data_IF_620316481534
#
_entry.id   IF_620316481534
#
_cell.length_a   1.000
_cell.length_b   1.000
_cell.length_c   1.000
_cell.angle_alpha   90.00
_cell.angle_beta   90.00
_cell.angle_gamma   90.00
#
_symmetry.space_group_name_H-M   'P 1'
#
loop_
_entity.id
_entity.type
_entity.pdbx_description
1 polymer ?
#
# COMPACT_ATOMS: atom_id res chain seq x y z
N UNK A 1 32.23 19.05 -5.35
CA UNK A 1 33.50 18.36 -5.48
C UNK A 1 33.85 18.29 -6.98
N UNK A 2 35.32 17.93 -7.24
CA UNK A 2 35.86 18.35 -8.19
C UNK A 2 35.72 17.70 -9.61
N UNK A 3 35.63 18.31 -11.01
CA UNK A 3 35.35 17.27 -11.98
C UNK A 3 36.09 15.99 -12.08
N UNK A 4 37.75 16.55 -11.63
CA UNK A 4 38.63 15.14 -11.33
C UNK A 4 37.94 14.16 -10.89
N UNK A 5 37.09 14.22 -9.52
CA UNK A 5 36.72 13.19 -9.14
C UNK A 5 35.22 12.56 -9.30
N UNK A 6 34.51 13.01 -10.36
CA UNK A 6 33.31 12.89 -11.10
C UNK A 6 33.95 12.15 -11.88
N UNK A 7 34.87 12.47 -12.94
CA UNK A 7 35.50 11.61 -13.98
C UNK A 7 36.15 10.30 -13.35
N UNK A 8 36.59 10.55 -12.15
CA UNK A 8 37.12 8.85 -11.33
C UNK A 8 36.39 7.88 -11.25
N UNK A 9 35.03 8.50 -10.21
CA UNK A 9 33.99 7.65 -10.28
C UNK A 9 33.75 7.06 -11.55
N UNK A 10 33.45 7.71 -12.49
CA UNK A 10 33.19 7.35 -14.13
C UNK A 10 33.71 5.97 -14.63
N UNK A 11 35.36 6.71 -14.36
CA UNK A 11 36.00 5.72 -14.82
C UNK A 11 36.47 4.12 -14.15
N UNK A 12 36.42 4.45 -12.91
CA UNK A 12 36.20 3.44 -11.67
C UNK A 12 34.64 2.40 -12.20
N UNK A 13 33.66 2.42 -12.51
CA UNK A 13 32.43 2.10 -13.00
C UNK A 13 31.57 2.04 -11.24
N UNK A 14 32.06 3.14 -10.85
CA UNK A 14 31.49 2.91 -9.65
C UNK A 14 29.75 3.15 -9.91
N UNK A 15 29.10 3.85 -10.97
CA UNK A 15 27.90 3.49 -10.93
C UNK A 15 27.23 2.54 -11.05
N UNK A 16 28.03 1.52 -12.06
CA UNK A 16 27.57 0.16 -12.02
C UNK A 16 27.66 -0.55 -10.81
N UNK A 17 28.74 -0.24 -9.88
CA UNK A 17 28.67 -1.19 -8.68
C UNK A 17 27.03 -0.43 -8.01
N UNK A 18 26.93 1.35 -8.10
CA UNK A 18 25.81 1.31 -6.84
C UNK A 18 24.17 0.99 -7.66
N UNK A 19 24.39 0.42 -8.77
CA UNK A 19 23.56 -0.27 -9.42
C UNK A 19 23.10 -1.37 -8.87
N UNK A 20 24.48 -2.47 -8.87
CA UNK A 20 24.02 -3.66 -8.01
C UNK A 20 23.99 -3.50 -6.32
N UNK A 21 24.27 -2.14 -6.24
CA UNK A 21 23.42 -2.22 -4.82
C UNK A 21 22.41 -1.48 -5.07
N UNK A 22 22.14 -1.16 -5.60
CA UNK A 22 20.57 -0.74 -5.57
C UNK A 22 18.94 -2.08 -5.88
N UNK A 23 19.75 -2.53 -6.44
CA UNK A 23 19.05 -4.23 -6.71
C UNK A 23 19.07 -5.05 -5.53
N UNK A 24 19.94 -5.09 -4.44
CA UNK A 24 19.53 -5.65 -2.68
C UNK A 24 18.49 -4.74 -2.49
N UNK A 25 18.56 -3.50 -2.93
CA UNK A 25 17.28 -2.36 -1.85
C UNK A 25 16.12 -2.89 -2.01
N UNK A 26 15.04 -2.98 -1.10
CA UNK A 26 13.91 -3.78 -1.46
C UNK A 26 13.02 -2.25 -1.79
N UNK A 27 12.86 -1.32 -0.98
CA UNK A 27 12.04 -0.09 -1.26
C UNK A 27 12.93 1.08 -2.05
N UNK A 28 11.79 1.68 -3.20
CA UNK A 28 12.15 2.60 -3.44
C UNK A 28 13.09 3.66 -3.74
N UNK A 29 12.97 3.92 -1.85
CA UNK A 29 14.03 5.10 -1.88
C UNK A 29 15.21 5.18 -1.43
N UNK A 30 15.02 3.48 -1.21
CA UNK A 30 16.34 2.56 -0.74
C UNK A 30 17.15 2.58 -1.50
N UNK A 31 16.63 2.00 -2.95
CA UNK A 31 17.40 2.15 -4.18
C UNK A 31 17.89 3.61 -4.83
N UNK A 32 16.88 4.77 -4.58
CA UNK A 32 17.57 6.11 -4.42
C UNK A 32 18.62 6.92 -3.82
N UNK A 33 18.79 6.06 -2.45
CA UNK A 33 19.90 5.84 -1.71
C UNK A 33 21.21 5.62 -2.03
N UNK A 34 21.20 3.99 -2.37
CA UNK A 34 22.15 3.10 -2.64
C UNK A 34 22.98 4.08 -3.70
N UNK A 35 22.04 4.29 -5.33
CA UNK A 35 22.50 5.34 -6.38
C UNK A 35 22.76 6.58 -6.12
N UNK A 36 22.72 7.05 -5.10
CA UNK A 36 23.19 8.32 -4.73
C UNK A 36 24.67 8.24 -3.63
N UNK A 37 25.00 7.55 -3.41
CA UNK A 37 26.04 6.85 -2.69
C UNK A 37 27.25 7.72 -3.20
N UNK A 38 27.98 8.46 -2.16
CA UNK A 38 29.14 8.78 -2.97
C UNK A 38 30.78 8.30 -2.03
N UNK A 39 31.86 8.38 -2.54
CA UNK A 39 33.13 7.65 -1.55
C UNK A 39 32.82 8.52 -0.66
N UNK A 40 33.35 8.66 0.96
CA UNK A 40 33.59 8.92 2.27
C UNK A 40 35.11 9.03 2.36
N UNK A 41 35.25 10.15 3.02
CA UNK A 41 36.98 11.00 2.58
C UNK A 41 37.25 11.01 4.37
N UNK A 42 36.61 10.91 5.13
CA UNK A 42 36.34 11.08 6.98
C UNK A 42 36.45 9.46 7.34
N UNK A 43 38.03 9.48 7.89
CA UNK A 43 37.96 8.09 8.74
C UNK A 43 36.59 7.16 9.31
N UNK A 44 36.31 8.01 10.53
CA UNK A 44 35.22 7.59 11.59
C UNK A 44 34.06 7.55 10.58
N UNK A 45 33.68 7.93 9.84
CA UNK A 45 32.44 7.60 8.79
C UNK A 45 33.12 6.36 7.90
N UNK A 46 33.82 6.31 7.42
CA UNK A 46 34.31 5.28 6.75
C UNK A 46 34.04 3.81 7.74
N UNK A 47 34.96 3.88 8.57
CA UNK A 47 35.13 2.95 9.83
C UNK A 47 33.11 2.71 10.05
N UNK A 48 32.26 3.70 10.76
CA UNK A 48 31.30 3.63 11.11
C UNK A 48 30.17 2.54 9.90
N UNK A 49 30.31 2.96 8.54
CA UNK A 49 30.11 2.58 7.76
C UNK A 49 30.34 0.89 7.16
N UNK A 50 31.18 0.57 7.70
CA UNK A 50 31.89 -0.68 7.34
C UNK A 50 31.40 -1.80 8.75
N UNK A 51 31.43 -0.92 9.89
CA UNK A 51 30.49 -2.09 10.81
C UNK A 51 29.54 -2.20 10.87
N UNK A 52 28.68 -1.04 10.17
CA UNK A 52 27.09 -1.19 9.89
C UNK A 52 26.86 -2.50 8.88
N UNK A 53 27.93 -2.29 7.94
CA UNK A 53 28.15 -3.36 6.65
C UNK A 53 27.78 -4.64 7.31
N UNK A 54 29.41 -5.07 8.50
CA UNK A 54 29.44 -6.07 9.09
C UNK A 54 28.60 -6.44 9.83
N UNK A 55 27.65 -5.58 10.43
CA UNK A 55 26.41 -6.09 11.43
C UNK A 55 25.77 -6.61 10.48
N UNK A 56 25.18 -5.84 9.34
CA UNK A 56 23.91 -6.16 8.31
C UNK A 56 24.67 -7.40 7.97
N UNK A 57 25.40 -8.07 7.41
CA UNK A 57 26.03 -9.65 7.21
C UNK A 57 25.90 -10.50 8.14
N UNK A 58 26.43 -9.96 9.16
CA UNK A 58 25.98 -11.18 10.87
C UNK A 58 24.60 -11.56 11.09
N UNK A 59 23.61 -10.18 10.56
CA UNK A 59 22.55 -10.64 11.12
C UNK A 59 21.66 -11.32 9.92
N UNK A 60 22.11 -10.77 8.73
CA UNK A 60 21.87 -11.63 7.59
C UNK A 60 21.62 -13.09 7.14
N UNK A 61 23.33 -13.86 7.90
CA UNK A 61 23.37 -15.34 8.07
C UNK A 61 22.90 -16.10 9.13
N UNK A 62 22.61 -14.56 10.46
CA UNK A 62 21.85 -16.19 11.18
C UNK A 62 20.54 -15.93 11.26
N UNK A 63 19.56 -14.46 10.85
CA UNK A 63 18.29 -14.46 10.61
C UNK A 63 17.67 -14.52 9.17
N UNK A 64 17.94 -13.96 8.46
CA UNK A 64 18.08 -13.52 7.21
C UNK A 64 17.43 -12.21 6.58
N UNK A 65 16.87 -12.42 5.54
CA UNK A 65 16.37 -10.45 5.45
C UNK A 65 15.68 -9.49 6.79
N UNK A 66 15.37 -8.87 7.27
CA UNK A 66 14.30 -7.92 7.52
C UNK A 66 13.26 -7.78 6.50
N UNK A 67 11.67 -7.50 6.44
CA UNK A 67 10.80 -7.54 5.52
C UNK A 67 10.88 -6.28 5.15
N UNK A 68 11.48 -5.53 4.53
CA UNK A 68 11.47 -4.01 3.91
C UNK A 68 10.82 -3.91 2.43
N UNK A 69 9.64 -4.92 2.14
CA UNK A 69 9.47 -4.79 0.54
C UNK A 69 7.95 -4.38 1.06
N UNK A 70 7.43 -3.81 2.42
CA UNK A 70 5.96 -3.34 2.22
C UNK A 70 6.03 -1.92 2.93
N UNK A 71 7.71 -1.72 2.66
CA UNK A 71 7.68 -0.05 3.07
C UNK A 71 7.16 0.74 1.96
N UNK A 72 5.68 1.79 2.02
CA UNK A 72 5.75 2.14 0.73
C UNK A 72 5.70 3.83 1.38
N UNK A 73 6.18 5.01 0.25
CA UNK A 73 6.23 6.50 0.50
C UNK A 73 5.07 6.81 0.64
N UNK A 74 4.82 7.37 2.27
CA UNK A 74 3.71 8.15 3.08
C UNK A 74 3.85 9.64 3.13
N UNK A 75 4.98 10.01 3.53
CA UNK A 75 5.51 10.98 3.49
C UNK A 75 4.21 12.51 3.18
N UNK A 76 4.33 12.16 1.94
CA UNK A 76 3.29 13.40 1.45
C UNK A 76 1.45 12.90 1.54
N UNK A 77 1.46 11.76 2.09
CA UNK A 77 -0.02 11.50 2.75
C UNK A 77 0.06 11.96 4.08
N UNK A 78 1.10 11.73 4.44
CA UNK A 78 1.15 12.00 6.14
C UNK A 78 1.05 13.42 5.98
N UNK A 79 1.13 14.47 5.36
CA UNK A 79 1.95 16.19 5.00
C UNK A 79 0.15 16.40 4.93
N UNK A 80 -0.78 15.59 3.99
CA UNK A 80 -2.08 16.23 3.84
C UNK A 80 -2.52 15.74 4.90
N UNK A 81 -2.65 14.62 5.55
CA UNK A 81 -3.32 14.48 6.88
C UNK A 81 -3.02 15.43 7.57
N UNK A 82 -2.09 15.57 7.93
CA UNK A 82 -1.99 16.66 8.86
C UNK A 82 -2.66 18.30 8.87
N UNK A 83 -2.79 18.54 7.70
CA UNK A 83 -3.38 19.38 7.23
C UNK A 83 -4.66 19.07 6.69
N UNK A 84 -5.56 18.27 7.83
CA UNK A 84 -6.33 17.99 7.57
C UNK A 84 -7.54 16.95 6.56
N UNK A 85 -6.62 17.11 5.42
CA UNK A 85 -6.92 16.32 4.22
C UNK A 85 -7.53 14.75 4.55
N UNK A 86 -8.45 14.05 4.00
CA UNK A 86 -8.89 13.07 4.00
C UNK A 86 -7.95 12.09 3.26
N UNK A 87 -7.64 10.88 4.00
CA UNK A 87 -6.45 10.27 2.49
C UNK A 87 -7.96 9.09 2.21
N UNK A 88 -7.11 8.22 0.97
CA UNK A 88 -7.73 7.30 -0.05
C UNK A 88 -7.39 5.85 1.00
N UNK A 89 -8.14 5.07 1.03
CA UNK A 89 -7.75 3.97 1.15
C UNK A 89 -6.72 3.35 1.13
N UNK A 90 -6.37 3.23 -0.34
CA UNK A 90 -5.30 3.23 -0.01
C UNK A 90 -3.37 3.66 0.32
N UNK A 91 -4.09 5.23 0.36
CA UNK A 91 -2.60 5.38 1.58
C UNK A 91 -3.03 5.32 2.79
N UNK A 92 -4.16 4.71 3.31
CA UNK A 92 -4.23 4.29 4.75
C UNK A 92 -3.69 2.83 4.84
N UNK A 93 -3.83 2.31 3.63
CA UNK A 93 -3.26 0.52 4.06
C UNK A 93 -1.57 1.10 3.61
N UNK A 94 -1.04 1.86 2.84
CA UNK A 94 0.50 2.24 2.57
C UNK A 94 1.03 2.46 4.24
N UNK A 95 0.48 2.94 4.75
CA UNK A 95 0.33 3.64 6.13
C UNK A 95 0.62 2.37 7.16
N UNK A 96 -0.54 1.46 7.31
CA UNK A 96 -0.18 0.61 7.72
C UNK A 96 0.37 -0.47 7.42
N UNK A 97 0.84 -0.77 6.29
CA UNK A 97 2.25 -1.67 5.59
C UNK A 97 3.37 -0.72 6.23
N UNK A 98 3.55 0.54 6.39
CA UNK A 98 5.02 0.79 6.98
C UNK A 98 4.72 0.65 8.74
N UNK A 99 4.06 0.89 9.34
CA UNK A 99 3.88 0.41 10.66
C UNK A 99 3.81 -1.17 11.08
N UNK A 100 3.11 -1.58 10.12
CA UNK A 100 3.71 -3.53 10.17
C UNK A 100 5.27 -3.73 9.90
N UNK A 101 5.70 -3.01 8.92
CA UNK A 101 7.30 -3.16 8.90
C UNK A 101 8.37 -2.52 9.85
N UNK A 102 7.44 -1.56 10.50
CA UNK A 102 8.40 -1.04 12.03
C UNK A 102 8.22 -1.97 12.86
N UNK A 103 7.23 -2.57 12.82
CA UNK A 103 6.89 -3.46 14.20
C UNK A 103 7.91 -4.85 13.87
N UNK A 104 7.68 -5.22 12.40
CA UNK A 104 8.59 -6.30 12.28
C UNK A 104 10.41 -6.06 12.23
N UNK A 105 10.48 -5.27 11.86
CA UNK A 105 12.18 -4.71 12.09
C UNK A 105 12.43 -4.50 13.60
N UNK A 106 11.31 -4.28 14.68
CA UNK A 106 12.05 -3.67 15.95
C UNK A 106 11.78 -5.20 16.38
N UNK A 107 11.04 -6.14 15.96
CA UNK A 107 11.19 -7.53 16.44
C UNK A 107 12.14 -8.36 15.61
N UNK A 108 12.63 -8.12 14.47
CA UNK A 108 13.63 -8.64 14.47
C UNK A 108 14.98 -8.28 14.58
N UNK A 109 15.14 -6.63 15.45
CA UNK A 109 16.12 -6.14 16.07
C UNK A 109 16.39 -6.80 17.11
N UNK A 110 15.35 -7.34 17.95
CA UNK A 110 15.00 -7.61 19.48
C UNK A 110 15.77 -8.75 19.73
N UNK A 111 17.12 -8.72 19.97
CA UNK A 111 18.28 -9.57 20.44
C UNK A 111 18.91 -9.89 21.32
N UNK A 112 19.48 -10.66 21.98
CA UNK A 112 20.78 -10.82 22.83
C UNK A 112 22.07 -10.50 22.20
N UNK A 113 22.25 -10.47 21.56
CA UNK A 113 23.52 -10.28 20.76
C UNK A 113 23.48 -8.80 20.13
N UNK A 114 23.95 -7.92 20.73
CA UNK A 114 24.07 -6.19 20.52
C UNK A 114 24.82 -6.16 18.92
N UNK A 115 24.83 -5.37 18.38
CA UNK A 115 25.22 -4.59 17.17
C UNK A 115 25.51 -3.33 17.13
N UNK A 116 26.35 -2.55 16.36
CA UNK A 116 26.68 -1.20 16.07
C UNK A 116 25.07 -0.41 15.76
N UNK A 117 24.32 -1.55 14.73
CA UNK A 117 22.98 -0.82 14.14
C UNK A 117 21.72 -1.34 15.43
N UNK A 118 21.88 -2.20 16.68
CA UNK A 118 20.93 -2.68 17.21
C UNK A 118 20.06 -0.81 17.76
N UNK A 119 20.62 -0.31 17.74
CA UNK A 119 20.09 1.07 18.40
C UNK A 119 19.23 1.83 17.07
N UNK A 120 19.23 1.25 16.05
CA UNK A 120 18.11 1.64 14.88
C UNK A 120 17.11 1.10 15.41
N UNK A 121 17.14 -0.16 15.64
CA UNK A 121 15.63 -1.38 15.83
C UNK A 121 15.00 -0.57 16.84
N UNK A 122 15.79 0.05 17.78
CA UNK A 122 15.47 -0.16 19.07
C UNK A 122 14.37 1.24 18.81
N UNK A 123 14.81 2.45 18.08
CA UNK A 123 14.61 3.54 17.50
C UNK A 123 12.74 3.49 17.10
N UNK A 124 13.11 2.69 16.46
CA UNK A 124 11.45 2.04 15.67
C UNK A 124 10.46 2.25 17.14
N UNK A 125 9.28 3.16 16.96
CA UNK A 125 8.19 3.28 17.93
C UNK A 125 6.82 2.50 17.12
N UNK A 126 6.54 0.95 16.32
CA UNK A 126 5.29 0.64 16.25
C UNK A 126 4.02 0.75 16.84
N UNK A 127 3.11 1.67 16.06
CA UNK A 127 2.00 1.70 16.70
C UNK A 127 0.74 0.63 15.73
N UNK A 128 0.97 -0.31 16.77
CA UNK A 128 0.21 -1.68 16.53
C UNK A 128 -1.27 -1.26 16.74
N UNK A 129 -2.07 -0.10 17.60
CA UNK A 129 -3.47 0.13 17.69
C UNK A 129 -3.62 1.03 16.19
N UNK A 130 -2.80 1.71 15.56
CA UNK A 130 -3.09 2.22 14.65
C UNK A 130 -3.46 1.48 13.49
N UNK A 131 -2.30 0.52 13.17
CA UNK A 131 -2.21 -0.36 12.04
C UNK A 131 -3.24 -1.60 12.52
N UNK A 132 -4.06 -1.78 13.35
CA UNK A 132 -5.12 -2.87 13.50
C UNK A 132 -6.22 -1.78 13.50
N UNK A 133 -6.33 -0.73 13.61
CA UNK A 133 -7.45 0.35 13.18
C UNK A 133 -7.65 0.32 12.16
N UNK A 134 -6.83 0.84 11.26
CA UNK A 134 -6.63 0.60 9.60
C UNK A 134 -7.21 -0.62 8.79
N UNK A 135 -6.15 -1.77 9.68
CA UNK A 135 -6.72 -3.06 8.63
C UNK A 135 -8.04 -3.85 8.94
N UNK A 136 -8.65 -3.63 10.32
CA UNK A 136 -9.76 -4.01 10.73
C UNK A 136 -10.70 -3.06 10.09
N UNK A 137 -10.37 -2.04 9.75
CA UNK A 137 -11.64 -0.84 8.85
C UNK A 137 -11.56 -0.96 7.14
N UNK A 138 -10.32 -1.09 6.92
CA UNK A 138 -10.07 -1.40 4.93
C UNK A 138 -9.47 -2.67 5.14
N UNK A 139 -10.70 -3.50 4.48
CA UNK A 139 -10.26 -4.88 3.25
C UNK A 139 -9.16 -4.45 2.35
N UNK A 140 -9.76 -4.01 1.91
CA UNK A 140 -9.16 -3.74 0.44
C UNK A 140 -8.94 -2.00 -0.26
N UNK A 141 -8.69 -1.76 -1.35
CA UNK A 141 -8.65 -0.63 -1.78
C UNK A 141 -10.03 -0.14 -2.59
N UNK A 142 -10.63 -0.95 -2.65
CA UNK A 142 -11.98 -0.97 -3.26
C UNK A 142 -13.44 -1.09 -2.42
N UNK A 143 -13.31 -1.69 -0.60
CA UNK A 143 -13.12 -2.29 0.52
C UNK A 143 -13.40 -2.03 1.81
N UNK A 144 -14.34 -1.52 2.27
CA UNK A 144 -14.38 -1.44 3.96
C UNK A 144 -15.57 -1.91 4.39
N UNK A 145 -14.53 -2.57 5.59
CA UNK A 145 -15.46 -3.64 5.87
C UNK A 145 -16.49 -3.00 6.62
N UNK A 146 -17.37 -3.95 7.08
CA UNK A 146 -19.15 -3.48 7.68
C UNK A 146 -18.67 -2.90 9.16
N UNK A 147 -17.36 -3.96 9.60
CA UNK A 147 -17.29 -3.62 11.18
C UNK A 147 -16.34 -2.39 11.59
N UNK A 148 -16.40 -1.48 10.51
CA UNK A 148 -15.65 -0.43 10.45
C UNK A 148 -16.12 0.46 11.14
N UNK A 149 -17.73 0.29 11.35
CA UNK A 149 -18.37 1.00 12.30
C UNK A 149 -19.57 0.26 12.45
N UNK A 150 -20.14 0.48 13.80
CA UNK A 150 -21.46 0.23 13.82
C UNK A 150 -22.43 0.65 13.16
N UNK A 151 -22.22 1.81 12.48
CA UNK A 151 -23.58 2.78 11.68
C UNK A 151 -23.41 2.59 10.53
N UNK A 152 -22.00 2.04 10.04
CA UNK A 152 -21.84 1.40 8.52
C UNK A 152 -22.85 0.29 8.18
N UNK A 153 -22.55 -0.78 9.50
CA UNK A 153 -22.95 -2.52 9.91
C UNK A 153 -24.16 -1.76 9.84
N UNK A 154 -24.61 -1.16 10.09
CA UNK A 154 -26.83 -1.20 10.07
C UNK A 154 -27.05 -0.51 8.80
N UNK A 155 -26.37 0.54 8.25
CA UNK A 155 -26.83 1.22 6.91
C UNK A 155 -26.88 -0.05 5.99
N UNK A 156 -25.71 -1.17 5.95
CA UNK A 156 -25.63 -2.00 4.91
C UNK A 156 -26.59 -3.59 5.31
N UNK A 157 -26.59 -3.21 6.78
CA UNK A 157 -28.14 -4.52 6.72
C UNK A 157 -29.18 -3.81 6.16
N UNK A 158 -29.66 -2.50 6.34
CA UNK A 158 -30.64 -2.31 5.62
C UNK A 158 -31.06 -2.34 4.94
N UNK A 159 -29.75 -1.82 3.35
CA UNK A 159 -29.76 -2.10 2.32
C UNK A 159 -29.95 -3.42 1.64
N UNK A 160 -29.63 -4.18 2.70
CA UNK A 160 -29.59 -5.91 2.00
C UNK A 160 -30.75 -6.25 2.31
N UNK A 161 -31.55 -5.98 3.21
CA UNK A 161 -33.30 -6.24 3.45
C UNK A 161 -34.28 -5.17 2.66
N UNK A 162 -33.54 -3.79 2.11
CA UNK A 162 -34.73 -3.13 1.37
C UNK A 162 -34.08 -4.11 -0.38
N UNK A 163 -33.26 -4.49 -0.27
CA UNK A 163 -32.93 -4.92 -2.00
C UNK A 163 -33.93 -6.02 -1.85
N UNK A 164 -33.47 -7.27 -0.29
CA UNK A 164 -34.46 -8.54 -0.72
C UNK A 164 -36.08 -8.05 -1.21
N UNK A 165 -36.32 -7.33 -0.30
CA UNK A 165 -38.08 -6.16 -0.59
C UNK A 165 -38.15 -6.08 -1.92
N UNK A 166 -37.03 -5.40 -2.55
CA UNK A 166 -37.70 -4.70 -3.55
C UNK A 166 -37.67 -6.21 -4.65
N UNK A 167 -36.55 -6.97 -4.57
CA UNK A 167 -36.62 -8.23 -5.63
C UNK A 167 -37.35 -8.96 -5.42
N UNK A 168 -38.49 -9.49 -4.18
CA UNK A 168 -39.51 -10.09 -3.80
C UNK A 168 -40.63 -9.54 -4.62
N UNK A 169 -40.52 -8.17 -4.66
CA UNK A 169 -41.78 -7.64 -5.54
C UNK A 169 -41.90 -7.57 -6.69
N UNK A 170 -40.45 -7.64 -7.12
CA UNK A 170 -40.63 -7.74 -8.69
C UNK A 170 -40.54 -9.23 -9.09
N UNK A 171 -40.03 -9.87 -8.69
CA UNK A 171 -40.02 -11.66 -8.75
C UNK A 171 -41.55 -11.92 -8.95
N UNK A 172 -42.26 -11.42 -8.34
CA UNK A 172 -44.19 -11.77 -7.65
C UNK A 172 -44.43 -11.37 -8.82
N UNK A 173 -43.50 -9.99 -9.89
CA UNK A 173 -44.16 -9.22 -10.85
C UNK A 173 -44.04 -10.05 -12.06
N UNK A 174 -42.86 -10.53 -12.29
CA UNK A 174 -42.23 -11.25 -13.31
C UNK A 174 -42.94 -12.78 -13.69
N UNK A 175 -43.24 -13.09 -12.48
CA UNK A 175 -43.97 -14.64 -12.74
C UNK A 175 -45.69 -14.52 -12.38
N UNK A 176 -46.16 -13.31 -12.48
CA UNK A 176 -47.54 -13.09 -12.55
C UNK A 176 -47.78 -12.70 -14.02
N UNK A 177 -48.95 -12.60 -14.44
CA UNK A 177 -49.84 -12.44 -16.32
C UNK A 177 -49.25 -11.30 -16.72
N UNK A 178 -49.05 -10.62 -15.90
CA UNK A 178 -47.91 -8.91 -16.30
C UNK A 178 -46.54 -9.87 -16.98
N UNK A 179 -45.81 -10.79 -16.75
CA UNK A 179 -44.78 -11.15 -17.67
C UNK A 179 -45.09 -11.22 -19.03
N UNK A 180 -45.94 -11.12 -19.74
CA UNK A 180 -46.15 -10.94 -21.17
C UNK A 180 -46.11 -9.82 -21.80
N UNK A 181 -46.00 -8.62 -20.67
CA UNK A 181 -45.99 -6.72 -21.50
C UNK A 181 -43.99 -6.64 -21.25
N UNK A 182 -43.54 -7.14 -20.27
CA UNK A 182 -42.27 -7.81 -20.04
C UNK A 182 -41.45 -8.24 -21.72
N UNK A 183 -40.07 -7.18 -21.93
CA UNK A 183 -39.42 -7.69 -23.11
C UNK A 183 -38.81 -9.14 -23.03
N UNK A 184 -38.07 -8.95 -21.40
CA UNK A 184 -37.31 -10.05 -20.89
C UNK A 184 -38.00 -10.41 -19.44
N UNK A 185 -38.08 -11.41 -19.06
CA UNK A 185 -38.33 -11.89 -17.67
C UNK A 185 -37.53 -11.77 -16.36
N UNK A 186 -36.99 -10.14 -16.64
CA UNK A 186 -35.45 -10.16 -15.60
C UNK A 186 -35.81 -8.83 -14.84
N UNK A 187 -35.13 -8.83 -13.71
CA UNK A 187 -34.87 -7.54 -13.14
C UNK A 187 -33.34 -6.64 -13.41
N UNK A 188 -33.75 -5.50 -13.52
CA UNK A 188 -32.06 -4.94 -14.02
C UNK A 188 -32.04 -3.12 -13.47
N UNK A 189 -31.00 -2.83 -13.40
CA UNK A 189 -30.40 -1.71 -12.76
C UNK A 189 -30.40 -0.62 -13.72
N UNK A 190 -31.15 0.50 -13.53
CA UNK A 190 -30.98 1.64 -14.14
C UNK A 190 -31.19 3.21 -13.04
N UNK A 191 -30.08 3.56 -13.65
CA UNK A 191 -30.12 5.11 -12.42
C UNK A 191 -30.13 4.52 -11.17
N UNK A 192 -29.34 3.77 -10.96
CA UNK A 192 -29.18 3.18 -9.13
C UNK A 192 -30.56 2.98 -8.93
N UNK A 193 -31.55 2.05 -9.71
CA UNK A 193 -33.05 1.98 -9.35
C UNK A 193 -33.03 0.56 -10.06
N UNK A 194 -34.06 -0.12 -9.39
CA UNK A 194 -34.67 -1.45 -9.96
C UNK A 194 -35.99 -1.06 -10.71
N UNK A 195 -35.92 -1.72 -11.84
CA UNK A 195 -36.76 -1.60 -12.87
C UNK A 195 -36.65 -2.86 -13.53
N UNK A 196 -37.83 -3.39 -14.82
CA UNK A 196 -38.22 -4.24 -15.47
C UNK A 196 -38.45 -3.55 -16.80
N UNK A 197 -37.68 -3.89 -18.08
CA UNK A 197 -38.05 -4.29 -19.18
C UNK A 197 -38.92 -4.60 -19.84
N UNK A 198 -39.99 -3.63 -20.05
CA UNK A 198 -41.42 -3.22 -20.56
C UNK A 198 -41.47 -3.11 -22.11
N UNK A 199 -42.01 -3.91 -23.33
CA UNK A 199 -42.12 -3.76 -24.30
C UNK A 199 -42.91 -2.17 -24.71
N UNK A 200 -42.74 -1.36 -25.75
CA UNK A 200 -42.78 -0.20 -25.90
C UNK A 200 -44.25 0.29 -25.94
N UNK A 201 -45.30 -1.15 -26.65
CA UNK A 201 -46.87 -1.23 -27.01
C UNK A 201 -47.47 -1.68 -25.95
N UNK A 202 -46.62 -2.21 -24.48
CA UNK A 202 -47.24 -2.24 -23.42
C UNK A 202 -46.82 -1.67 -22.48
N UNK A 203 -46.16 0.02 -22.44
CA UNK A 203 -45.72 1.12 -21.62
C UNK A 203 -46.10 1.34 -20.62
N UNK A 204 -48.19 1.20 -20.79
CA UNK A 204 -48.97 1.66 -20.00
C UNK A 204 -49.60 0.34 -19.20
N UNK A 205 -49.51 -0.53 -19.45
CA UNK A 205 -50.07 -1.83 -18.70
C UNK A 205 -49.14 -1.85 -17.59
N UNK A 206 -47.99 -1.58 -17.23
CA UNK A 206 -47.44 -1.54 -15.80
C UNK A 206 -46.87 -0.11 -15.45
N UNK A 207 -48.24 0.35 -14.19
CA UNK A 207 -48.35 1.21 -13.81
C UNK A 207 -46.70 1.91 -12.99
N UNK A 208 -45.97 2.62 -13.59
CA UNK A 208 -44.30 3.06 -12.59
C UNK A 208 -44.33 4.26 -13.47
N UNK A 209 -42.77 3.96 -13.29
CA UNK A 209 -41.88 5.20 -13.50
C UNK A 209 -41.24 5.02 -14.71
N UNK A 210 -40.93 5.81 -15.85
CA UNK A 210 -40.13 5.32 -16.99
C UNK A 210 -38.68 5.73 -16.77
N UNK A 211 -37.25 4.77 -16.23
CA UNK A 211 -36.23 5.47 -15.90
C UNK A 211 -35.51 5.74 -17.38
N UNK A 212 -35.94 4.51 -18.03
CA UNK A 212 -34.51 4.52 -19.32
C UNK A 212 -35.02 4.32 -20.47
N UNK A 213 -34.99 4.15 -21.15
CA UNK A 213 -35.08 3.52 -23.12
C UNK A 213 -34.28 3.00 -24.03
N UNK A 214 -34.34 1.86 -24.05
CA UNK A 214 -33.35 1.52 -25.02
C UNK A 214 -33.29 2.38 -26.61
N UNK A 215 -31.96 1.96 -26.84
CA UNK A 215 -31.79 2.74 -28.13
C UNK A 215 -32.37 2.81 -29.14
N UNK A 216 -33.13 1.32 -29.67
CA UNK A 216 -34.15 0.96 -30.49
C UNK A 216 -35.80 1.85 -30.47
N UNK A 217 -35.84 1.93 -28.92
CA UNK A 217 -37.30 2.99 -28.73
C UNK A 217 -37.95 1.56 -28.28
N UNK A 218 -37.76 0.18 -28.19
CA UNK A 218 -38.77 -1.14 -28.14
C UNK A 218 -38.76 -1.58 -26.88
N UNK A 219 -38.13 -0.60 -26.30
CA UNK A 219 -38.19 -1.28 -24.61
C UNK A 219 -38.03 -0.31 -23.43
N UNK A 220 -39.09 -0.09 -23.18
CA UNK A 220 -38.98 0.83 -21.71
C UNK A 220 -38.26 0.19 -20.02
N UNK A 221 -37.53 1.10 -19.48
CA UNK A 221 -36.96 0.28 -18.24
C UNK A 221 -38.10 1.40 -17.31
N UNK A 222 -38.89 0.33 -16.76
CA UNK A 222 -39.93 1.02 -15.87
C UNK A 222 -39.79 0.24 -14.40
N UNK A 223 -40.01 1.29 -13.61
CA UNK A 223 -40.06 1.09 -12.11
C UNK A 223 -41.39 0.98 -11.76
N UNK A 224 -41.86 -0.26 -11.35
CA UNK A 224 -43.00 -0.30 -10.96
C UNK A 224 -43.78 0.75 -9.77
N UNK A 225 -44.33 0.95 -9.43
CA UNK A 225 -44.70 1.87 -8.55
C UNK A 225 -44.84 1.33 -7.11
N UNK A 226 -44.80 -0.23 -6.98
CA UNK A 226 -44.63 -1.21 -5.58
C UNK A 226 -43.20 -1.03 -5.82
N UNK A 227 -42.31 -0.82 -6.08
CA UNK A 227 -40.73 -0.50 -5.52
C UNK A 227 -40.00 0.57 -5.28
N UNK A 228 -41.26 1.74 -5.51
CA UNK A 228 -40.29 3.56 -6.02
C UNK A 228 -40.57 3.47 -4.53
N UNK A 229 -40.89 3.56 -3.59
CA UNK A 229 -40.50 3.85 -2.15
C UNK A 229 -39.34 2.91 -1.78
N UNK A 230 -39.09 1.39 -1.81
CA UNK A 230 -38.19 1.14 -1.09
C UNK A 230 -36.43 1.45 -2.50
N UNK A 231 -37.23 1.89 -3.78
CA UNK A 231 -35.83 2.48 -4.80
C UNK A 231 -35.30 3.61 -4.26
N UNK A 232 -36.43 4.47 -3.39
CA UNK A 232 -35.91 5.52 -3.16
C UNK A 232 -35.06 5.35 -1.46
N UNK A 233 -35.60 5.15 -0.41
CA UNK A 233 -35.03 4.12 0.39
C UNK A 233 -33.89 3.54 0.35
N UNK A 234 -33.08 3.03 -0.49
CA UNK A 234 -32.03 2.33 -1.04
C UNK A 234 -31.31 3.09 -1.72
N UNK A 235 -31.64 4.67 -2.58
CA UNK A 235 -31.03 5.69 -2.99
C UNK A 235 -30.34 6.42 -1.50
N UNK A 236 -31.22 6.50 -0.53
CA UNK A 236 -31.06 7.35 0.62
C UNK A 236 -29.87 6.62 1.48
N UNK A 237 -30.37 5.18 1.54
CA UNK A 237 -29.32 4.57 2.45
C UNK A 237 -27.94 4.46 1.57
N UNK A 238 -27.55 4.52 0.35
CA UNK A 238 -26.15 4.51 -0.32
C UNK A 238 -26.11 6.42 -0.13
N UNK A 239 -26.25 7.05 -0.15
CA UNK A 239 -26.28 8.50 0.47
C UNK A 239 -25.75 8.08 1.76
N UNK A 240 -25.95 8.30 2.45
CA UNK A 240 -25.88 7.60 4.03
C UNK A 240 -24.49 6.68 4.21
N UNK A 241 -24.24 5.46 3.45
CA UNK A 241 -23.11 4.80 3.30
C UNK A 241 -22.09 5.50 2.99
N UNK A 242 -22.34 6.36 2.03
CA UNK A 242 -20.99 7.26 1.25
C UNK A 242 -20.24 7.61 2.00
N UNK A 243 -21.55 8.93 2.80
CA UNK A 243 -20.88 9.85 3.67
C UNK A 243 -20.47 9.21 5.18
N UNK A 244 -20.67 8.13 5.33
CA UNK A 244 -20.33 7.26 6.73
C UNK A 244 -18.61 6.79 6.41
N UNK A 245 -18.53 6.59 5.17
CA UNK A 245 -17.58 6.22 4.97
C UNK A 245 -16.33 7.12 4.77
N UNK A 246 -16.92 8.28 4.40
CA UNK A 246 -15.90 9.13 3.99
C UNK A 246 -15.88 9.86 5.51
N UNK A 247 -16.72 9.84 6.54
CA UNK A 247 -16.67 9.96 8.03
C UNK A 247 -15.04 8.95 8.45
N UNK A 248 -15.83 7.92 8.14
CA UNK A 248 -14.45 6.75 8.89
C UNK A 248 -13.16 6.80 7.92
N UNK A 249 -12.79 7.27 6.82
CA UNK A 249 -11.72 7.23 6.54
C UNK A 249 -10.99 8.95 6.68
N UNK A 250 -11.73 9.72 7.17
CA UNK A 250 -11.05 10.95 7.71
C UNK A 250 -11.12 11.01 9.01
N UNK A 251 -11.44 10.21 10.16
CA UNK A 251 -10.79 9.48 11.67
C UNK A 251 -9.64 8.70 11.13
N UNK A 252 -9.50 8.38 10.28
CA UNK A 252 -8.52 7.05 10.25
C UNK A 252 -7.41 7.93 10.28
N UNK A 253 -7.55 9.06 8.76
CA UNK A 253 -6.56 10.21 8.54
C UNK A 253 -6.59 11.39 9.81
N UNK A 254 -7.27 11.49 10.49
CA UNK A 254 -6.71 12.14 11.42
C UNK A 254 -5.60 11.47 12.99
N UNK A 255 -6.14 10.30 13.17
CA UNK A 255 -5.30 9.52 13.92
C UNK A 255 -4.16 8.65 13.12
N UNK A 256 -3.97 9.03 11.79
CA UNK A 256 -2.81 8.87 11.24
C UNK A 256 -1.80 10.55 11.52
N UNK A 257 -2.78 11.40 11.70
CA UNK A 257 -2.18 12.73 11.37
C UNK A 257 -1.46 13.38 12.96
N UNK A 258 -2.33 12.49 13.69
CA UNK A 258 -1.55 12.76 15.15
C UNK A 258 -0.24 11.98 15.50
N UNK A 259 -0.22 10.83 15.12
CA UNK A 259 1.30 10.05 14.84
C UNK A 259 2.12 10.49 14.13
N UNK A 260 2.16 11.94 13.10
CA UNK A 260 2.83 11.91 11.74
C UNK A 260 4.50 11.63 12.05
N UNK A 261 4.65 12.23 13.27
CA UNK A 261 6.33 12.32 13.21
C UNK A 261 6.72 11.10 14.00
N UNK A 262 6.32 10.22 14.50
CA UNK A 262 6.72 8.67 14.83
C UNK A 262 6.77 8.28 13.64
N UNK A 263 5.84 7.74 12.40
CA UNK A 263 5.67 7.54 11.49
C UNK A 263 6.48 7.90 10.19
N UNK A 264 6.63 8.94 9.97
CA UNK A 264 7.65 9.86 9.74
C UNK A 264 9.54 9.53 9.80
N UNK A 265 9.55 9.16 11.18
CA UNK A 265 10.82 8.41 11.70
C UNK A 265 11.21 7.15 11.57
N UNK A 266 9.81 6.52 11.75
CA UNK A 266 10.01 5.40 11.60
C UNK A 266 9.97 4.46 10.21
N UNK A 267 9.73 5.48 9.21
CA UNK A 267 9.43 5.16 7.81
C UNK A 267 10.98 5.72 7.49
N UNK A 268 11.80 6.56 7.95
CA UNK A 268 13.07 7.31 7.80
C UNK A 268 14.21 5.96 7.90
N UNK A 269 13.67 5.28 9.25
CA UNK A 269 14.64 4.50 9.74
C UNK A 269 14.65 2.86 9.19
N UNK A 270 13.47 2.79 9.01
CA UNK A 270 13.34 1.52 7.77
C UNK A 270 13.92 1.84 6.44
N UNK A 271 14.29 2.72 5.78
CA UNK A 271 15.04 2.96 4.44
C UNK A 271 16.01 3.19 4.94
N UNK A 272 16.62 3.77 6.44
CA UNK A 272 18.28 3.62 6.22
C UNK A 272 18.75 1.95 6.68
N UNK A 273 17.94 1.33 7.29
CA UNK A 273 18.12 -0.06 7.26
C UNK A 273 18.17 -0.88 6.20
N UNK A 274 17.09 -0.60 5.39
CA UNK A 274 17.02 -1.11 4.11
C UNK A 274 17.97 -0.65 3.48
N UNK A 275 18.96 0.21 2.97
CA UNK A 275 20.15 0.80 2.65
C UNK A 275 21.56 -0.36 3.30
N UNK A 276 21.11 0.21 4.44
CA UNK A 276 22.36 -0.66 5.71
C UNK A 276 22.74 -2.58 4.85
N UNK A 277 21.09 -2.77 4.94
CA UNK A 277 21.11 -4.15 4.43
C UNK A 277 21.58 -4.59 3.47
N UNK A 278 21.41 -4.25 2.56
CA UNK A 278 21.35 -3.79 0.89
C UNK A 278 23.04 -3.48 0.58
N UNK A 279 23.89 -3.39 1.66
CA UNK A 279 25.21 -2.79 1.57
C UNK A 279 25.77 -4.55 2.31
N UNK A 280 25.20 -5.19 3.09
CA UNK A 280 24.81 -6.78 3.90
C UNK A 280 24.79 -7.30 2.57
N UNK A 281 23.72 -7.26 1.97
CA UNK A 281 23.66 -8.40 1.02
C UNK A 281 24.63 -8.17 -0.33
N UNK A 282 24.84 -7.13 -0.76
CA UNK A 282 25.66 -6.79 -1.90
C UNK A 282 26.99 -8.02 -1.45
N UNK A 283 27.49 -7.77 0.06
CA UNK A 283 28.67 -8.26 0.16
C UNK A 283 28.71 -9.59 0.40
N UNK A 284 27.52 -10.45 0.57
CA UNK A 284 27.13 -11.51 0.92
C UNK A 284 27.47 -12.08 -1.26
N UNK A 285 26.92 -11.80 -1.91
CA UNK A 285 26.60 -11.60 -3.14
C UNK A 285 27.85 -11.86 -3.93
N UNK A 286 29.13 -10.93 -3.18
CA UNK A 286 30.40 -10.52 -3.67
C UNK A 286 31.14 -11.24 -3.04
N UNK A 287 30.71 -12.32 -2.19
CA UNK A 287 32.13 -13.03 -0.94
C UNK A 287 32.74 -12.05 -0.70
N UNK A 288 33.23 -10.75 -0.35
CA UNK A 288 33.33 -9.87 0.32
C UNK A 288 33.67 -10.06 1.66
N UNK A 289 35.54 -8.93 2.19
CA UNK A 289 35.64 -9.29 3.36
C UNK A 289 35.76 -7.79 3.91
N UNK A 290 35.54 -7.09 5.17
CA UNK A 290 35.57 -6.22 5.71
C UNK A 290 36.84 -5.56 5.28
N UNK A 291 37.45 -4.30 4.97
CA UNK A 291 39.00 -3.64 4.47
C UNK A 291 39.49 -3.68 5.57
N UNK A 292 40.83 -3.58 6.34
CA UNK A 292 41.90 -2.97 6.93
C UNK A 292 41.95 -1.37 6.84
N UNK A 293 41.47 -0.52 7.45
CA UNK A 293 41.69 0.65 7.39
C UNK A 293 43.48 1.09 7.67
N UNK A 294 44.38 1.66 6.55
CA UNK A 294 45.38 2.25 7.00
C UNK A 294 46.15 3.49 6.21
N UNK A 295 46.95 4.17 6.80
CA UNK A 295 47.44 5.68 6.37
C UNK A 295 48.51 5.58 5.55
N UNK A 296 49.05 4.27 5.53
CA UNK A 296 50.15 4.43 4.49
C UNK A 296 50.62 3.37 3.47
N UNK A 297 49.76 2.35 3.33
CA UNK A 297 49.98 1.49 2.40
C UNK A 297 48.53 0.86 1.78
N UNK A 298 48.22 0.35 0.49
CA UNK A 298 47.25 -0.63 -0.16
C UNK A 298 47.91 -2.07 -0.54
N UNK A 299 47.21 -2.91 0.45
CA UNK A 299 47.10 -4.23 0.00
C UNK A 299 45.99 -4.92 -0.18
N UNK A 300 46.35 -5.66 -1.65
CA UNK A 300 45.31 -6.05 -2.22
C UNK A 300 45.30 -7.79 -1.98
N UNK A 301 44.50 -8.53 -1.28
CA UNK A 301 45.00 -10.31 -1.38
C UNK A 301 43.76 -10.65 -2.41
N UNK A 302 44.14 -11.62 -3.23
CA UNK A 302 42.68 -12.23 -3.67
C UNK A 302 41.87 -10.67 -4.17
N UNK A 303 41.91 -10.14 -4.63
CA UNK A 303 41.16 -8.64 -5.19
C UNK A 303 40.05 -8.76 -6.66
N UNK A 304 38.95 -8.74 -6.36
CA UNK A 304 38.44 -9.10 -7.71
C UNK A 304 37.44 -8.21 -8.26
N UNK A 305 37.31 -7.46 -9.35
CA UNK A 305 36.59 -6.77 -9.79
C UNK A 305 34.97 -7.07 -9.52
N UNK A 306 34.54 -6.10 -8.80
CA UNK A 306 32.89 -6.57 -8.33
C UNK A 306 31.98 -6.64 -9.95
N UNK A 307 32.26 -5.93 -11.13
CA UNK A 307 31.16 -5.92 -12.15
C UNK A 307 31.88 -7.60 -13.66
N UNK A 308 33.16 -8.59 -12.78
CA UNK A 308 33.86 -9.38 -13.40
C UNK A 308 32.77 -10.58 -13.08
N UNK A 309 32.64 -11.81 -14.57
CA UNK A 309 31.79 -13.03 -13.99
C UNK A 309 32.82 -13.84 -13.17
N UNK A 310 32.21 -13.87 -12.03
CA UNK A 310 33.08 -14.80 -10.97
C UNK A 310 34.07 -15.77 -11.33
N UNK A 311 33.34 -16.73 -12.97
CA UNK A 311 33.75 -17.70 -13.44
C UNK A 311 34.98 -17.49 -14.65
N UNK A 312 34.92 -16.23 -14.77
CA UNK A 312 36.23 -15.37 -15.29
C UNK A 312 37.36 -14.68 -14.70
N UNK A 313 36.84 -14.40 -13.43
CA UNK A 313 37.76 -13.50 -13.05
C UNK A 313 38.64 -14.81 -12.24
N UNK A 314 40.49 -14.43 -12.73
CA UNK A 314 41.31 -15.02 -12.19
C UNK A 314 41.61 -13.70 -10.54
N UNK A 315 42.15 -14.41 -9.32
CA UNK A 315 42.45 -13.73 -8.12
C UNK A 315 43.81 -13.13 -8.75
#
# INVERSE_FOLDING_TARGET
MSELFEKSMATLELPQVLALLADCAATLEGKERCLALRPLTDLDDVARAQEETSAAVKMLILRGSPGFSGVKPVSASLQRADMGGSLSTRELLDIASVLRCARGARDYGDSEEKTVISHLFRSLTPNRFLEDSITNSILSEEEIADSASSELASIRRHMRSTEARVRDILQRLISSNQSKYLQESIITIRSDRYVVPVKAEHKNAIPGLVHDVSSSGSTFFIEPMGVVKANNELRELMAQEKKEIERILAELSAQCAAHKEDIGEDYTLLILLDTIFARGQLSLKMEASQPGLSERYLRLRGARHPLLDKKKAVA
#
